data_IF_830892358027
#
_entry.id   IF_830892358027
#
_cell.length_a   1.000
_cell.length_b   1.000
_cell.length_c   1.000
_cell.angle_alpha   90.00
_cell.angle_beta   90.00
_cell.angle_gamma   90.00
#
_symmetry.space_group_name_H-M   'P 1'
#
loop_
_entity.id
_entity.type
_entity.pdbx_description
1 polymer ?
#
# COMPACT_ATOMS: atom_id res chain seq x y z
N UNK A 1 -10.38 4.61 -6.25
CA UNK A 1 -9.83 5.30 -5.01
C UNK A 1 -11.04 5.27 -3.94
N UNK A 2 -10.85 5.95 -2.91
CA UNK A 2 -11.19 5.58 -1.69
C UNK A 2 -10.82 6.61 -1.35
N UNK A 3 -12.02 7.01 -0.25
CA UNK A 3 -12.35 8.33 0.33
C UNK A 3 -12.59 8.50 2.14
N UNK A 4 -12.83 7.06 1.85
CA UNK A 4 -13.47 6.62 4.16
C UNK A 4 -12.42 5.41 3.93
N UNK A 5 -12.24 5.33 5.07
CA UNK A 5 -11.70 3.86 5.96
C UNK A 5 -11.83 2.55 4.94
N UNK A 6 -10.33 2.15 4.86
CA UNK A 6 -10.65 0.68 5.03
C UNK A 6 -10.62 -0.39 6.10
N UNK A 7 -11.73 -0.83 6.44
CA UNK A 7 -11.11 -1.19 7.87
C UNK A 7 -10.75 -2.92 7.66
N UNK A 8 -10.29 -3.34 8.89
CA UNK A 8 -9.57 -4.78 9.15
C UNK A 8 -10.32 -5.61 8.42
N UNK A 9 -9.94 -6.86 7.76
CA UNK A 9 -10.82 -7.58 6.87
C UNK A 9 -11.53 -6.75 5.47
N UNK A 10 -11.08 -5.85 5.28
CA UNK A 10 -11.69 -5.40 4.09
C UNK A 10 -10.40 -5.42 2.70
N UNK A 11 -11.10 -5.69 1.60
CA UNK A 11 -10.00 -5.76 0.75
C UNK A 11 -10.39 -4.78 -0.14
N UNK A 12 -9.48 -4.09 -0.95
CA UNK A 12 -9.47 -3.21 -2.17
C UNK A 12 -8.51 -3.84 -3.56
N UNK A 13 -9.36 -4.29 -4.54
CA UNK A 13 -8.19 -4.51 -5.44
C UNK A 13 -8.56 -3.69 -6.92
N UNK A 14 -7.12 -3.06 -7.60
CA UNK A 14 -6.45 -2.64 -8.55
C UNK A 14 -6.19 -3.24 -9.54
N UNK A 15 -6.09 -3.07 -10.68
CA UNK A 15 -5.25 -3.12 -12.18
C UNK A 15 -3.68 -2.23 -12.02
N UNK A 16 -4.77 -1.40 -11.87
CA UNK A 16 -3.28 0.25 -11.48
C UNK A 16 -3.33 0.80 -10.21
N UNK A 17 -3.24 1.86 -10.04
CA UNK A 17 -3.09 2.95 -8.57
C UNK A 17 -3.81 2.54 -7.58
N UNK A 18 -4.09 2.39 -5.99
CA UNK A 18 -4.71 2.58 -5.34
C UNK A 18 -4.67 3.87 -4.56
N UNK A 19 -5.96 4.51 -4.56
CA UNK A 19 -5.59 5.61 -3.48
C UNK A 19 -6.61 6.21 -2.40
N UNK A 20 -5.92 5.47 -1.37
CA UNK A 20 -7.08 5.66 -0.23
C UNK A 20 -6.71 7.04 0.99
N UNK A 21 -7.90 8.18 0.25
CA UNK A 21 -7.23 9.23 1.46
C UNK A 21 -8.05 9.35 2.58
N UNK A 22 -8.00 8.19 3.29
CA UNK A 22 -8.39 7.63 5.19
C UNK A 22 -7.39 6.67 5.12
N UNK A 23 -7.82 6.11 6.98
CA UNK A 23 -6.88 4.84 7.31
C UNK A 23 -7.05 3.98 6.46
N UNK A 24 -6.12 2.92 5.86
CA UNK A 24 -5.32 1.47 5.35
C UNK A 24 -5.41 0.60 6.27
N UNK A 25 -6.47 -0.03 6.53
CA UNK A 25 -6.36 -0.67 7.90
C UNK A 25 -6.34 -2.30 7.22
N UNK A 26 -7.34 -2.34 6.38
CA UNK A 26 -7.50 -3.53 5.74
C UNK A 26 -6.46 -4.53 4.49
N UNK A 27 -6.82 -4.84 3.73
CA UNK A 27 -5.90 -5.50 2.34
C UNK A 27 -6.16 -4.22 1.28
N UNK A 28 -4.70 -3.94 0.58
CA UNK A 28 -4.97 -2.90 -0.79
C UNK A 28 -4.23 -4.25 -1.66
N UNK A 29 -4.41 -4.26 -3.00
CA UNK A 29 -3.45 -4.65 -4.21
C UNK A 29 -3.42 -4.58 -5.19
N UNK A 30 -2.68 -3.68 -5.54
CA UNK A 30 -2.72 -2.54 -6.88
C UNK A 30 -1.77 -3.71 -7.67
N UNK A 31 -1.59 -3.41 -8.72
CA UNK A 31 -1.54 -4.16 -9.89
C UNK A 31 -1.68 -5.59 -10.21
N UNK A 32 -3.13 -5.66 -10.18
CA UNK A 32 -3.38 -6.92 -9.91
C UNK A 32 -3.32 -7.95 -10.77
N UNK A 33 -3.26 -7.12 -12.48
CA UNK A 33 -3.01 -7.49 -13.86
C UNK A 33 -1.15 -7.54 -13.68
N UNK A 34 -0.34 -7.72 -13.23
CA UNK A 34 1.04 -7.93 -13.08
C UNK A 34 1.52 -6.48 -13.20
N UNK A 35 0.97 -4.96 -13.28
CA UNK A 35 1.18 -3.80 -13.16
C UNK A 35 2.37 -3.52 -12.22
N UNK A 36 3.86 -3.34 -12.45
CA UNK A 36 4.72 -3.52 -11.60
C UNK A 36 4.91 -1.93 -11.42
N UNK A 37 4.83 -0.91 -11.96
CA UNK A 37 4.48 0.12 -11.98
C UNK A 37 3.31 0.71 -10.90
N UNK A 38 2.30 0.07 -10.52
CA UNK A 38 1.23 0.55 -10.09
C UNK A 38 1.87 1.21 -8.36
N UNK A 39 1.01 1.95 -8.06
CA UNK A 39 1.29 2.37 -6.46
C UNK A 39 -0.23 2.74 -5.58
N UNK A 40 0.49 2.30 -4.30
CA UNK A 40 -1.03 2.35 -3.13
C UNK A 40 -0.19 3.64 -2.46
N UNK A 41 -1.47 4.42 -2.53
CA UNK A 41 -0.94 5.60 -1.42
C UNK A 41 -2.10 5.95 -0.10
N UNK A 42 -1.76 6.08 0.47
CA UNK A 42 -2.90 6.34 1.90
C UNK A 42 -2.07 7.66 2.77
N UNK A 43 -3.24 8.14 3.07
CA UNK A 43 -2.98 9.37 4.32
C UNK A 43 -2.82 8.88 5.35
N UNK A 44 -2.97 7.34 5.48
CA UNK A 44 -2.56 6.59 7.05
C UNK A 44 -2.26 5.58 7.03
N UNK A 45 -1.36 4.56 6.97
CA UNK A 45 -0.58 3.49 6.61
C UNK A 45 -0.55 2.79 7.33
N UNK A 46 -1.65 1.50 7.97
CA UNK A 46 -1.61 0.51 8.92
C UNK A 46 -2.20 -0.70 8.42
N UNK A 47 -1.91 -1.52 7.16
CA UNK A 47 -2.91 -2.18 6.35
C UNK A 47 -2.31 -3.82 6.95
N UNK A 48 -3.31 -4.60 7.01
CA UNK A 48 -3.07 -6.19 7.39
C UNK A 48 -2.09 -6.09 6.13
N UNK A 49 -2.36 -6.45 4.92
CA UNK A 49 -1.60 -6.78 3.55
C UNK A 49 -1.41 -5.64 2.44
N UNK A 50 -0.40 -5.32 2.33
CA UNK A 50 0.13 -4.71 0.97
C UNK A 50 0.49 -5.49 -0.21
N UNK A 51 -0.05 -5.35 -1.53
CA UNK A 51 0.71 -6.09 -2.44
C UNK A 51 0.77 -4.94 -3.52
N UNK A 52 1.73 -5.08 -4.56
CA UNK A 52 1.77 -4.43 -5.75
C UNK A 52 2.59 -5.75 -6.98
N UNK A 53 1.73 -6.03 -8.23
CA UNK A 53 1.75 -6.71 -8.71
C UNK A 53 2.24 -8.18 -8.21
N UNK A 54 1.75 -8.87 -7.31
CA UNK A 54 1.47 -9.90 -6.72
C UNK A 54 3.01 -10.46 -5.57
N UNK A 55 3.71 -9.19 -5.67
CA UNK A 55 4.75 -8.77 -4.43
C UNK A 55 4.07 -8.21 -3.33
N UNK A 56 3.97 -9.21 -2.01
CA UNK A 56 3.15 -8.62 -0.98
C UNK A 56 3.91 -8.23 0.23
N UNK A 57 3.65 -7.80 1.49
CA UNK A 57 4.22 -7.68 3.12
C UNK A 57 2.71 -7.60 3.48
N UNK A 58 2.55 -8.13 4.70
CA UNK A 58 1.62 -8.47 5.75
C UNK A 58 2.44 -7.57 7.34
N UNK A 59 1.24 -7.40 7.66
CA UNK A 59 1.36 -6.93 9.06
C UNK A 59 2.33 -7.29 10.28
N UNK A 60 2.90 -8.36 9.89
CA UNK A 60 3.47 -9.47 10.97
C UNK A 60 5.01 -8.65 11.36
N UNK A 61 5.35 -8.21 10.10
CA UNK A 61 6.74 -6.83 10.81
C UNK A 61 6.31 -5.54 11.02
N UNK A 62 6.74 -4.38 11.95
CA UNK A 62 6.42 -3.36 12.16
C UNK A 62 6.57 -2.52 10.78
N UNK A 63 6.17 -1.67 10.40
CA UNK A 63 6.54 -0.37 9.60
C UNK A 63 7.60 0.46 10.54
N UNK A 64 8.16 1.20 9.47
CA UNK A 64 9.05 1.88 10.04
C UNK A 64 8.47 3.36 11.04
N UNK A 65 8.86 3.73 11.80
CA UNK A 65 7.89 4.42 12.92
C UNK A 65 7.54 6.29 12.18
N UNK A 66 8.21 6.35 11.34
CA UNK A 66 8.41 7.66 10.09
C UNK A 66 7.17 7.60 8.80
N UNK A 67 6.55 5.94 8.66
CA UNK A 67 5.72 5.22 7.92
C UNK A 67 4.31 4.62 8.54
N UNK A 68 4.14 4.21 9.83
CA UNK A 68 2.86 3.17 10.33
C UNK A 68 1.97 4.48 10.93
N UNK A 69 0.86 4.58 10.57
CA UNK A 69 -0.31 5.42 10.74
C UNK A 69 0.36 6.88 10.14
N UNK A 70 0.86 7.17 8.73
CA UNK A 70 1.35 8.68 8.72
C UNK A 70 0.81 7.94 7.00
N UNK A 71 0.79 9.47 5.93
CA UNK A 71 0.58 9.70 5.17
C UNK A 71 1.51 9.27 4.50
N UNK A 72 1.84 8.00 3.29
CA UNK A 72 2.84 7.10 2.82
C UNK A 72 2.50 7.24 1.29
N UNK A 73 3.46 6.52 0.24
CA UNK A 73 3.43 5.75 -0.67
C UNK A 73 4.22 4.33 -0.10
N UNK A 74 3.54 3.44 -1.13
CA UNK A 74 4.25 1.93 -1.47
C UNK A 74 4.30 1.51 -2.83
N UNK A 75 5.17 1.27 -3.17
CA UNK A 75 5.83 0.82 -4.64
C UNK A 75 6.88 -0.13 -4.54
N UNK A 76 6.77 -0.48 -5.92
CA UNK A 76 7.91 -1.31 -6.24
C UNK A 76 9.05 -1.23 -6.30
N UNK A 77 10.44 -1.70 -6.10
CA UNK A 77 11.40 -1.86 -6.37
C UNK A 77 11.78 -1.15 -7.91
N UNK A 78 12.39 0.01 -8.50
CA UNK A 78 13.34 -0.23 -9.74
C UNK A 78 14.14 -1.08 -10.00
N UNK A 79 15.19 -1.45 -9.14
CA UNK A 79 16.09 -2.16 -8.70
C UNK A 79 16.60 -3.40 -9.46
N UNK A 80 14.98 -3.69 -10.06
CA UNK A 80 14.81 -5.26 -10.37
C UNK A 80 14.48 -5.78 -9.42
N UNK A 81 14.80 -5.85 -8.02
CA UNK A 81 14.39 -6.28 -6.91
C UNK A 81 12.79 -6.29 -6.80
N UNK A 82 12.12 -7.57 -6.39
CA UNK A 82 10.56 -8.21 -5.88
C UNK A 82 10.45 -7.39 -4.59
N UNK A 83 10.84 -5.99 -4.22
CA UNK A 83 10.44 -5.78 -2.75
C UNK A 83 10.02 -4.35 -2.96
N UNK A 84 9.11 -4.37 -2.16
CA UNK A 84 8.10 -3.28 -1.64
C UNK A 84 9.08 -2.12 -0.93
N UNK A 85 8.92 -0.86 -1.41
CA UNK A 85 9.61 -0.07 -0.81
C UNK A 85 7.92 1.52 -0.24
N UNK A 86 8.15 1.44 1.37
CA UNK A 86 7.20 2.24 1.60
C UNK A 86 8.45 3.58 2.29
N UNK A 87 7.70 5.04 1.36
CA UNK A 87 7.76 6.09 1.23
C UNK A 87 6.98 7.18 2.02
N UNK A 88 7.36 7.95 2.88
CA UNK A 88 6.71 9.25 3.67
C UNK A 88 6.18 9.83 2.95
N UNK A 89 4.73 10.21 2.48
CA UNK A 89 4.66 11.73 1.64
C UNK A 89 4.90 12.86 2.46
N UNK A 90 5.94 13.75 2.34
CA UNK A 90 6.26 14.63 2.62
C UNK A 90 5.06 16.13 1.98
N UNK A 91 3.84 16.49 3.01
CA UNK A 91 3.59 17.92 2.49
C UNK A 91 4.31 19.02 2.51
#
# INVERSE_FOLDING_TARGET
MVLAMVNMGAEVVADGNIHVYAPLRGKAMAGASGNTQARIFSLCLEPELISIAGVYRTSENPLAKNIQGKPAQVRLSDDGQEKLLFEALNA
#
